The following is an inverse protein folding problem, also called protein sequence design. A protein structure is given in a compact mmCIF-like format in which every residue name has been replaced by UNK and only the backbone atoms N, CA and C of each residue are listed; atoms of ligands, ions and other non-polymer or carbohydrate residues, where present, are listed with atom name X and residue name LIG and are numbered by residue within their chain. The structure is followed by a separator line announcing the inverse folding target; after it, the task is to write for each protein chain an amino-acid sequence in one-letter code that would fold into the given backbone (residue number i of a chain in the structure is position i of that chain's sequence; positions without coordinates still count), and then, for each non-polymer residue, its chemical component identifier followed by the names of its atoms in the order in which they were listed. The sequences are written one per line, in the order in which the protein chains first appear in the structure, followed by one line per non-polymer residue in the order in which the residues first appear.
data_IF_277031673794
#
_entry.id   IF_277031673794
#
_cell.length_a   1.000
_cell.length_b   1.000
_cell.length_c   1.000
_cell.angle_alpha   90.00
_cell.angle_beta   90.00
_cell.angle_gamma   90.00
#
_symmetry.space_group_name_H-M   'P 1'
#
loop_
_entity.id
_entity.type
_entity.pdbx_description
1 polymer ?
#
# COMPACT_ATOMS: atom_id res chain seq x y z
N UNK A 1 -7.92 25.46 -0.50
CA UNK A 1 -6.69 24.20 0.53
C UNK A 1 -7.50 23.31 -0.68
N UNK A 2 -6.23 22.67 -1.58
CA UNK A 2 -6.32 22.04 -2.59
C UNK A 2 -6.49 20.67 -1.99
N UNK A 3 -7.37 19.57 -2.03
CA UNK A 3 -7.90 18.29 -1.58
C UNK A 3 -6.51 17.60 -2.61
N UNK A 4 -5.62 16.46 -1.49
CA UNK A 4 -4.83 15.41 -1.81
C UNK A 4 -5.53 14.15 -2.21
N UNK A 5 -6.77 14.57 -3.37
CA UNK A 5 -7.41 13.39 -2.80
C UNK A 5 -8.72 13.95 -4.31
N UNK A 6 -8.78 12.95 -4.97
CA UNK A 6 -10.05 13.18 -5.62
C UNK A 6 -11.25 12.45 -5.36
N UNK A 7 -12.38 13.05 -5.43
CA UNK A 7 -13.69 12.18 -5.26
C UNK A 7 -14.03 11.65 -6.21
N UNK A 8 -14.09 9.51 -5.97
CA UNK A 8 -14.46 9.10 -6.53
C UNK A 8 -15.45 7.76 -5.89
N UNK A 9 -16.44 7.05 -6.65
CA UNK A 9 -16.71 5.88 -5.71
C UNK A 9 -15.98 5.00 -5.79
N UNK A 10 -16.08 3.67 -4.67
CA UNK A 10 -15.82 2.75 -4.31
C UNK A 10 -15.26 2.03 -5.75
N UNK A 11 -14.25 1.15 -5.90
CA UNK A 11 -14.26 0.44 -6.91
C UNK A 11 -13.17 -0.57 -6.77
N UNK A 12 -13.22 -1.91 -6.65
CA UNK A 12 -11.80 -3.00 -6.30
C UNK A 12 -11.68 -3.23 -7.78
N UNK A 13 -10.19 -2.94 -7.76
CA UNK A 13 -9.05 -3.02 -9.45
C UNK A 13 -7.68 -2.75 -9.08
N UNK A 14 -7.19 -3.74 -10.08
CA UNK A 14 -5.76 -3.74 -10.07
C UNK A 14 -5.14 -2.08 -10.79
N UNK A 15 -4.46 -1.42 -10.72
CA UNK A 15 -4.03 -0.19 -11.58
C UNK A 15 -2.02 -0.66 -11.83
N UNK A 16 -1.94 -0.72 -13.27
CA UNK A 16 -0.41 -0.78 -13.29
C UNK A 16 -0.06 0.65 -12.76
N UNK A 17 1.12 0.58 -11.90
CA UNK A 17 1.29 1.93 -11.26
C UNK A 17 2.74 1.70 -11.48
N UNK A 18 3.22 3.36 -12.41
CA UNK A 18 4.30 3.67 -12.33
C UNK A 18 5.20 4.86 -11.89
N UNK A 19 4.31 5.08 -11.08
CA UNK A 19 4.69 6.19 -9.99
C UNK A 19 5.52 6.05 -9.24
N UNK A 20 5.72 7.54 -8.41
CA UNK A 20 7.03 7.27 -7.08
C UNK A 20 6.39 6.58 -5.97
N UNK A 21 7.47 5.90 -5.50
CA UNK A 21 6.94 5.30 -3.80
C UNK A 21 8.13 5.42 -3.40
N UNK A 22 8.29 5.24 -2.02
CA UNK A 22 9.12 5.40 -0.82
C UNK A 22 9.20 4.09 0.08
N UNK A 23 10.75 3.26 0.29
CA UNK A 23 10.65 2.19 1.15
C UNK A 23 11.50 2.89 1.72
N UNK A 24 10.60 2.30 3.45
CA UNK A 24 11.68 2.58 4.36
C UNK A 24 11.80 1.39 5.44
N UNK A 25 12.66 0.64 5.95
CA UNK A 25 12.76 -0.08 6.64
C UNK A 25 12.34 0.55 8.69
N UNK A 26 11.55 -0.64 9.18
CA UNK A 26 11.05 0.25 10.58
C UNK A 26 12.33 -0.60 11.54
N UNK A 27 12.24 -0.11 12.56
CA UNK A 27 13.05 -0.97 13.75
C UNK A 27 12.67 -2.30 13.71
N UNK A 28 11.54 -2.78 13.70
CA UNK A 28 10.92 -4.61 13.75
C UNK A 28 11.20 -5.07 12.97
N UNK A 29 11.89 -4.35 11.62
CA UNK A 29 12.36 -5.56 10.31
C UNK A 29 11.55 -5.50 9.60
N UNK A 30 10.00 -4.63 9.98
CA UNK A 30 9.69 -4.45 8.52
C UNK A 30 9.62 -3.66 7.47
N UNK A 31 9.06 -3.33 6.80
CA UNK A 31 9.19 -2.22 5.23
C UNK A 31 7.86 -1.36 5.28
N UNK A 32 7.95 -0.08 5.28
CA UNK A 32 7.08 0.92 5.70
C UNK A 32 6.94 1.72 3.77
N UNK A 33 5.76 1.19 2.60
CA UNK A 33 5.80 1.76 1.70
C UNK A 33 5.13 2.98 1.99
N UNK A 34 5.29 4.19 1.17
CA UNK A 34 4.56 5.34 1.07
C UNK A 34 4.28 5.87 -0.32
N UNK A 35 3.52 6.03 -0.79
CA UNK A 35 2.77 5.70 -2.15
C UNK A 35 1.47 6.80 -2.48
N UNK A 36 1.65 7.56 -3.70
CA UNK A 36 0.30 8.23 -3.71
C UNK A 36 -0.79 7.12 -4.44
N UNK A 37 -2.15 7.21 -4.10
CA UNK A 37 -3.23 6.11 -5.55
C UNK A 37 -3.17 6.37 -6.72
N UNK A 38 -2.81 5.72 -7.31
CA UNK A 38 -3.23 6.22 -8.77
C UNK A 38 -4.63 6.29 -9.50
N UNK A 39 -5.37 5.91 -8.39
CA UNK A 39 -7.10 6.45 -9.02
C UNK A 39 -7.63 7.25 -8.17
N UNK A 40 -7.05 7.85 -6.76
CA UNK A 40 -8.35 8.83 -6.12
C UNK A 40 -6.81 9.76 -5.54
N UNK A 41 -5.75 9.69 -5.46
CA UNK A 41 -4.43 10.57 -5.64
C UNK A 41 -4.44 10.73 -4.24
N UNK A 42 -5.17 10.16 -3.51
CA UNK A 42 -4.87 9.76 -1.47
C UNK A 42 -3.62 9.52 -1.64
N UNK A 43 -2.61 10.40 -0.58
CA UNK A 43 -1.42 9.48 -0.29
C UNK A 43 -1.78 8.03 0.99
N UNK A 44 -1.15 6.86 0.43
CA UNK A 44 -1.27 5.94 1.13
C UNK A 44 0.04 5.18 1.83
N UNK A 45 0.27 4.82 3.23
CA UNK A 45 1.24 4.10 3.45
C UNK A 45 0.71 2.57 4.00
N UNK A 46 1.76 1.15 4.03
CA UNK A 46 1.43 -0.13 3.83
C UNK A 46 2.88 -0.54 4.51
N UNK A 47 2.68 -1.19 5.61
CA UNK A 47 3.47 -1.65 6.38
C UNK A 47 3.40 -3.51 6.28
N UNK A 48 4.94 -4.22 5.71
CA UNK A 48 4.52 -5.11 5.31
C UNK A 48 5.60 -5.71 5.97
N UNK A 49 5.63 -6.92 5.99
CA UNK A 49 6.58 -7.77 7.47
C UNK A 49 7.51 -8.35 6.34
N UNK A 50 8.57 -8.09 6.08
CA UNK A 50 9.62 -8.69 5.23
C UNK A 50 10.73 -9.44 6.28
N UNK A 51 10.84 -10.54 6.39
CA UNK A 51 11.83 -11.53 7.84
C UNK A 51 13.31 -10.89 7.05
N UNK A 52 13.81 -9.63 7.91
CA UNK A 52 15.28 -9.68 7.48
C UNK A 52 15.71 -10.58 8.09
N UNK A 53 17.38 -10.30 7.01
CA UNK A 53 18.07 -11.92 7.07
C UNK A 53 19.19 -11.50 7.92
N UNK A 54 18.35 -11.47 9.93
CA UNK A 54 19.42 -11.41 11.04
C UNK A 54 19.09 -12.13 11.78
N UNK A 55 19.39 -13.20 11.41
CA UNK A 55 19.79 -14.70 12.23
C UNK A 55 20.05 -15.58 11.80
N UNK A 56 20.80 -16.30 12.68
CA UNK A 56 21.56 -17.90 11.64
C UNK A 56 20.56 -18.71 11.90
N UNK A 57 19.75 -18.78 12.61
CA UNK A 57 18.69 -20.29 12.38
C UNK A 57 17.29 -20.00 12.40
N UNK A 58 16.86 -20.23 10.85
CA UNK A 58 15.49 -20.27 10.56
C UNK A 58 15.66 -19.88 9.07
N UNK A 59 14.34 -20.60 8.13
CA UNK A 59 14.50 -20.24 6.81
C UNK A 59 14.38 -18.90 6.28
N UNK A 60 15.56 -18.57 5.93
CA UNK A 60 15.78 -17.74 5.61
C UNK A 60 14.10 -16.73 4.24
N UNK A 61 13.18 -16.05 5.15
CA UNK A 61 12.28 -15.57 4.37
C UNK A 61 12.92 -14.77 3.54
N UNK A 62 12.65 -14.92 2.06
CA UNK A 62 13.17 -14.11 1.39
C UNK A 62 11.97 -13.33 1.14
N UNK A 63 12.70 -11.36 1.34
CA UNK A 63 11.57 -10.83 0.89
C UNK A 63 10.89 -11.10 0.05
N UNK A 64 9.59 -10.78 -0.28
CA UNK A 64 9.03 -10.76 -1.31
C UNK A 64 8.87 -9.61 -2.26
N UNK A 65 9.99 -9.27 -3.64
CA UNK A 65 10.66 -8.49 -4.57
C UNK A 65 9.28 -7.22 -4.91
N UNK A 66 8.11 -8.18 -4.72
CA UNK A 66 7.11 -7.31 -4.89
C UNK A 66 5.90 -8.10 -4.26
N UNK A 67 5.28 -6.36 -3.70
CA UNK A 67 4.29 -6.66 -2.71
C UNK A 67 3.06 -5.63 -3.22
N UNK A 68 1.60 -6.25 -3.08
CA UNK A 68 0.47 -5.62 -2.79
C UNK A 68 -0.14 -4.60 -2.77
N UNK A 69 0.31 -3.14 -2.69
CA UNK A 69 -0.56 -2.14 -2.18
C UNK A 69 -1.83 -1.83 -1.90
N UNK A 70 -2.45 -1.78 -1.37
CA UNK A 70 -3.77 -1.36 -1.26
C UNK A 70 -4.57 0.58 -0.84
N UNK A 71 -5.15 0.74 -1.73
CA UNK A 71 -5.21 2.14 -1.15
C UNK A 71 -5.65 2.85 -0.12
N UNK A 72 -5.32 2.69 0.73
CA UNK A 72 -5.58 3.84 2.28
C UNK A 72 -5.52 4.96 2.66
N UNK A 73 -6.56 5.62 1.65
CA UNK A 73 -6.13 7.28 1.39
C UNK A 73 -6.80 7.66 2.92
N UNK A 74 -8.12 6.90 3.35
CA UNK A 74 -8.64 7.15 5.13
C UNK A 74 -10.22 8.21 4.34
N UNK A 75 -10.16 8.30 3.29
CA UNK A 75 -11.79 9.34 2.34
C UNK A 75 -12.56 7.64 2.55
N UNK A 76 -14.18 8.77 2.80
CA UNK A 76 -15.04 8.33 2.70
C UNK A 76 -15.21 8.12 0.72
N UNK A 77 -15.73 6.83 0.51
CA UNK A 77 -15.98 6.70 -0.78
C UNK A 77 -17.28 5.80 -0.92
N UNK A 78 -18.17 6.81 -1.15
CA UNK A 78 -19.18 6.20 -2.27
C UNK A 78 -19.67 4.59 -2.52
N UNK A 79 -20.45 4.01 -2.41
CA UNK A 79 -20.61 2.37 -2.56
C UNK A 79 -19.82 2.04 -1.55
N UNK A 80 -18.76 1.74 -1.23
CA UNK A 80 -18.04 1.15 -0.48
C UNK A 80 -18.71 0.17 0.55
N UNK A 81 -18.53 -1.04 0.65
CA UNK A 81 -19.17 -2.00 1.46
C UNK A 81 -18.70 -1.80 2.86
N UNK A 82 -19.78 -2.31 3.77
CA UNK A 82 -19.50 -2.14 5.13
C UNK A 82 -18.78 -3.45 5.85
N UNK A 83 -18.59 -3.89 5.08
CA UNK A 83 -17.30 -5.17 5.17
C UNK A 83 -16.23 -5.35 5.11
N UNK A 84 -15.66 -4.19 4.52
CA UNK A 84 -14.13 -3.64 3.95
C UNK A 84 -13.33 -3.39 4.95
N UNK A 85 -12.96 -3.95 5.74
CA UNK A 85 -11.75 -2.96 6.83
C UNK A 85 -11.02 -2.12 6.42
N UNK A 86 -10.55 -1.91 5.13
CA UNK A 86 -9.65 -0.96 4.71
C UNK A 86 -10.61 0.78 4.03
N UNK A 87 -9.69 1.62 4.81
CA UNK A 87 -10.36 2.60 4.74
C UNK A 87 -9.77 3.41 3.26
N UNK A 88 -10.50 2.86 2.00
CA UNK A 88 -9.96 3.81 0.38
C UNK A 88 -10.71 3.46 -0.32
N UNK A 89 -10.47 4.17 -1.82
CA UNK A 89 -10.78 3.44 -3.01
C UNK A 89 -11.27 2.63 -3.66
N UNK A 90 -10.42 1.75 -3.25
CA UNK A 90 -10.53 0.00 -3.81
C UNK A 90 -9.47 -0.34 -4.46
N UNK A 91 -8.20 1.13 -5.07
CA UNK A 91 -7.78 0.49 -5.86
C UNK A 91 -6.18 -0.21 -5.13
N UNK A 92 -5.72 -1.15 -6.20
CA UNK A 92 -4.43 -1.55 -5.39
C UNK A 92 -3.21 -2.16 -6.60
N UNK A 93 -2.42 -1.68 -6.51
CA UNK A 93 -1.14 -2.01 -7.36
C UNK A 93 0.46 -3.04 -6.82
N UNK A 94 0.84 -3.21 -7.62
CA UNK A 94 2.53 -3.80 -7.23
C UNK A 94 3.34 -2.90 -6.89
N UNK A 95 4.12 -2.71 -6.07
CA UNK A 95 5.51 -2.16 -5.68
C UNK A 95 6.48 -3.20 -5.40
N UNK A 96 7.92 -2.83 -6.23
CA UNK A 96 8.89 -3.42 -6.08
C UNK A 96 9.57 -3.07 -4.39
N UNK A 97 9.93 -4.08 -3.57
CA UNK A 97 10.25 -3.44 -2.85
C UNK A 97 11.94 -3.25 -2.25
N UNK A 98 12.98 -3.62 -3.58
CA UNK A 98 14.51 -3.34 -3.90
C UNK A 98 15.33 -4.62 -3.23
#
# INVERSE_FOLDING_TARGET
MATDHDPMDFFEREYDYDGEYQVEPNAEGDVLVRTVCPACHGRTSTQFSVGLPSGAKGPKITPARRVTVVCGCGYPHNLRPSTTAESGCGAYWKVDLA
#
